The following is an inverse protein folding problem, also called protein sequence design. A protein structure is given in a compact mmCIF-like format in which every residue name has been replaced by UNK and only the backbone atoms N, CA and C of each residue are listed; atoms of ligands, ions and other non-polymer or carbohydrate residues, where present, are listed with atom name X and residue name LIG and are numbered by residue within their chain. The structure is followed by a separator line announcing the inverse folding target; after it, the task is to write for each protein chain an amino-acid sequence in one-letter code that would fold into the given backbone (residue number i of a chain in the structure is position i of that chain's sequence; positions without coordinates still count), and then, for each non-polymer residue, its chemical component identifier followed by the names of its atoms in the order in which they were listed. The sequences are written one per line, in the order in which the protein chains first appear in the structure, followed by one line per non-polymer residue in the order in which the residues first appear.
data_IF_677678921482
#
_entry.id   IF_677678921482
#
_cell.length_a   1.000
_cell.length_b   1.000
_cell.length_c   1.000
_cell.angle_alpha   90.00
_cell.angle_beta   90.00
_cell.angle_gamma   90.00
#
_symmetry.space_group_name_H-M   'P 1'
#
loop_
_entity.id
_entity.type
_entity.pdbx_description
1 polymer ?
#
# COMPACT_ATOMS: atom_id res chain seq x y z
N UNK A 1 2.19 -0.11 21.08
CA UNK A 1 1.01 1.18 21.31
C UNK A 1 -0.04 0.36 21.56
N UNK A 2 -1.65 0.93 22.16
CA UNK A 2 -2.53 0.59 21.87
C UNK A 2 -3.63 1.22 21.17
N UNK A 3 -4.31 1.02 20.35
CA UNK A 3 -5.35 1.57 19.60
C UNK A 3 -5.64 2.91 20.09
N UNK A 4 -6.12 3.01 20.94
CA UNK A 4 -6.41 4.15 21.92
C UNK A 4 -5.44 5.28 22.24
N UNK A 5 -4.70 5.22 21.94
CA UNK A 5 -3.19 5.87 21.78
C UNK A 5 -2.93 6.24 20.49
N UNK A 6 -3.07 5.19 19.70
CA UNK A 6 -2.86 5.85 18.39
C UNK A 6 -3.93 6.71 17.96
N UNK A 7 -5.58 6.64 18.32
CA UNK A 7 -6.12 7.77 18.19
C UNK A 7 -6.21 9.26 18.99
N UNK A 8 -5.34 9.22 20.56
CA UNK A 8 -4.78 10.27 20.58
C UNK A 8 -3.88 11.16 19.26
N UNK A 9 -3.05 10.62 18.83
CA UNK A 9 -2.09 11.12 18.64
C UNK A 9 -2.48 11.62 17.34
N UNK A 10 -3.84 10.93 16.70
CA UNK A 10 -4.04 11.25 15.35
C UNK A 10 -5.07 12.18 15.78
N UNK A 11 -5.76 12.35 16.84
CA UNK A 11 -6.25 13.78 17.22
C UNK A 11 -5.42 15.34 17.41
N UNK A 12 -4.30 14.79 18.20
CA UNK A 12 -3.18 15.64 18.45
C UNK A 12 -2.91 16.10 17.04
N UNK A 13 -2.38 15.42 15.76
CA UNK A 13 -1.85 15.49 14.38
C UNK A 13 -2.79 16.12 13.59
N UNK A 14 -3.95 16.17 13.82
CA UNK A 14 -4.97 16.67 12.97
C UNK A 14 -5.12 17.79 13.10
N UNK A 15 -5.11 18.36 14.56
CA UNK A 15 -5.49 19.70 15.58
C UNK A 15 -4.14 20.57 15.34
N UNK A 16 -2.95 19.60 14.73
CA UNK A 16 -1.24 20.69 14.92
C UNK A 16 -0.67 20.04 13.45
N UNK A 17 -0.89 20.41 12.77
CA UNK A 17 -0.43 20.29 11.67
C UNK A 17 1.08 20.36 10.87
N UNK A 18 2.06 20.94 12.39
CA UNK A 18 3.33 21.38 12.53
C UNK A 18 4.01 20.27 12.81
N UNK A 19 3.18 19.33 13.80
CA UNK A 19 4.04 18.29 14.26
C UNK A 19 4.16 17.31 13.74
N UNK A 20 3.72 17.04 12.56
CA UNK A 20 3.74 16.16 11.13
C UNK A 20 4.74 16.36 10.91
N UNK A 21 4.95 17.59 10.22
CA UNK A 21 6.40 18.41 9.83
C UNK A 21 7.60 18.21 10.50
N UNK A 22 7.47 17.95 12.27
CA UNK A 22 8.34 17.51 13.12
C UNK A 22 8.73 16.75 12.90
N UNK A 23 7.85 15.45 13.07
CA UNK A 23 7.83 13.99 12.59
C UNK A 23 8.79 13.26 11.78
N UNK A 24 8.59 14.57 10.47
CA UNK A 24 8.91 14.30 9.27
C UNK A 24 10.56 14.51 9.14
N UNK A 25 10.86 15.80 9.79
CA UNK A 25 12.30 16.42 10.04
C UNK A 25 13.09 15.84 10.78
N UNK A 26 12.22 14.54 11.12
CA UNK A 26 13.42 14.14 12.30
C UNK A 26 13.46 12.43 12.13
N UNK A 27 12.90 12.19 10.98
CA UNK A 27 12.65 10.59 10.71
C UNK A 27 13.93 10.13 10.62
N UNK A 28 14.94 10.91 10.26
CA UNK A 28 16.03 9.73 9.72
C UNK A 28 16.73 9.37 11.30
N UNK A 29 16.57 10.44 12.24
CA UNK A 29 17.32 10.58 13.87
C UNK A 29 16.71 10.00 14.88
N UNK A 30 14.92 9.10 14.37
CA UNK A 30 14.42 8.27 15.40
C UNK A 30 14.13 7.03 15.23
N UNK A 31 14.72 6.20 16.40
CA UNK A 31 14.84 4.71 16.55
C UNK A 31 13.46 4.12 15.43
N UNK A 32 14.01 2.79 14.97
CA UNK A 32 12.93 2.43 13.93
C UNK A 32 11.63 1.93 15.07
N UNK A 33 11.16 1.48 16.10
CA UNK A 33 10.33 1.62 16.55
C UNK A 33 10.05 3.21 16.98
N UNK A 34 10.20 4.04 16.65
CA UNK A 34 9.28 5.43 16.76
C UNK A 34 9.41 5.85 15.47
N UNK A 35 9.83 5.04 14.57
CA UNK A 35 9.38 5.36 13.17
C UNK A 35 8.42 4.40 12.39
N UNK A 36 8.32 3.39 13.19
CA UNK A 36 6.77 1.91 12.74
C UNK A 36 5.80 3.12 12.86
N UNK A 37 6.03 3.62 14.65
CA UNK A 37 4.72 4.03 15.35
C UNK A 37 4.82 5.50 14.51
N UNK A 38 5.04 5.77 14.26
CA UNK A 38 5.21 7.19 13.40
C UNK A 38 4.59 7.36 12.11
N UNK A 39 4.76 5.88 11.57
CA UNK A 39 4.03 6.28 9.97
C UNK A 39 2.95 5.27 10.23
N UNK A 40 2.56 4.77 11.18
CA UNK A 40 1.01 4.19 11.45
C UNK A 40 0.13 5.11 11.66
N UNK A 41 0.80 5.94 12.78
CA UNK A 41 -0.01 7.19 13.15
C UNK A 41 -0.34 7.84 11.50
N UNK A 42 0.21 8.18 10.81
CA UNK A 42 0.54 8.61 10.08
C UNK A 42 -0.64 7.93 8.97
N UNK A 43 -0.80 6.41 8.80
CA UNK A 43 -1.39 5.77 7.62
C UNK A 43 -2.87 5.88 8.53
N UNK A 44 -3.52 5.71 9.80
CA UNK A 44 -4.58 5.76 10.49
C UNK A 44 -5.07 7.47 10.26
N UNK A 45 -4.17 8.69 10.47
CA UNK A 45 -5.01 10.25 9.96
C UNK A 45 -4.94 10.32 8.60
N UNK A 46 -3.99 9.80 7.82
CA UNK A 46 -4.65 9.68 6.32
C UNK A 46 -5.80 8.98 5.69
N UNK A 47 -6.55 7.81 6.65
CA UNK A 47 -7.36 7.29 6.32
C UNK A 47 -8.39 8.64 6.87
N UNK A 48 -8.38 9.21 7.66
CA UNK A 48 -9.35 10.44 8.88
C UNK A 48 -9.61 11.49 7.74
N UNK A 49 -8.32 12.13 7.57
CA UNK A 49 -8.23 13.45 7.36
C UNK A 49 -6.70 13.35 6.08
N UNK A 50 -6.97 12.43 4.92
CA UNK A 50 -6.05 12.33 3.74
C UNK A 50 -5.26 13.86 3.35
N UNK A 51 -6.35 15.10 3.87
CA UNK A 51 -5.71 16.94 3.37
C UNK A 51 -4.75 17.05 4.00
N UNK A 52 -4.67 16.84 5.15
CA UNK A 52 -3.23 16.86 6.21
C UNK A 52 -2.21 16.13 6.02
N UNK A 53 -1.97 15.08 5.25
CA UNK A 53 -0.90 13.95 4.80
C UNK A 53 -0.27 14.35 3.03
N UNK A 54 -1.62 15.14 2.92
CA UNK A 54 -1.17 15.11 1.26
C UNK A 54 0.13 16.35 0.29
N UNK A 55 0.61 17.28 1.50
CA UNK A 55 1.43 17.99 1.42
C UNK A 55 2.94 17.22 1.71
N UNK A 56 2.85 15.93 1.70
CA UNK A 56 3.83 15.01 2.23
C UNK A 56 3.81 13.99 1.21
N UNK A 57 3.31 13.51 0.23
CA UNK A 57 3.19 12.57 -0.36
C UNK A 57 5.04 12.42 -0.96
N UNK A 58 5.37 12.90 -1.13
CA UNK A 58 6.81 12.72 -1.60
C UNK A 58 7.89 11.87 -0.48
N UNK A 59 7.64 12.60 0.52
CA UNK A 59 7.81 11.89 1.88
C UNK A 59 8.02 10.34 2.09
N UNK A 60 6.54 9.87 1.51
CA UNK A 60 5.71 8.42 2.16
C UNK A 60 5.95 8.17 0.89
N UNK A 61 6.30 8.67 -0.52
CA UNK A 61 7.05 7.69 -1.49
C UNK A 61 8.39 7.34 -1.08
N UNK A 62 9.04 8.58 -0.54
CA UNK A 62 10.58 8.20 0.03
C UNK A 62 10.77 6.65 0.73
N UNK A 63 9.52 6.49 1.67
CA UNK A 63 9.96 5.65 2.54
C UNK A 63 9.63 4.01 1.73
N UNK A 64 8.84 4.26 0.86
CA UNK A 64 8.21 3.00 0.50
C UNK A 64 9.50 2.40 -0.81
N UNK A 65 10.21 3.30 -0.98
CA UNK A 65 11.59 3.02 -1.99
C UNK A 65 12.85 2.73 -1.13
N UNK A 66 13.14 3.43 0.28
CA UNK A 66 13.90 3.30 0.61
C UNK A 66 13.73 2.96 2.08
N UNK A 67 13.29 2.79 2.86
CA UNK A 67 13.37 2.30 4.11
C UNK A 67 13.04 0.66 4.33
N UNK A 68 14.76 -0.07 5.07
CA UNK A 68 15.17 -0.85 5.18
C UNK A 68 13.69 -1.86 6.32
N UNK A 69 12.77 -0.90 6.69
CA UNK A 69 11.98 -1.67 7.35
C UNK A 69 10.36 -2.23 6.55
N UNK A 70 9.95 -3.40 6.43
CA UNK A 70 8.73 -4.08 5.89
C UNK A 70 7.36 -2.80 6.28
N UNK A 71 7.56 -3.29 8.12
CA UNK A 71 6.12 -2.23 8.27
C UNK A 71 6.05 -0.78 7.81
N UNK A 72 6.99 -0.19 8.11
CA UNK A 72 7.13 1.07 7.41
C UNK A 72 6.64 1.14 6.16
N UNK A 73 7.33 0.34 5.24
CA UNK A 73 6.84 0.29 3.60
C UNK A 73 5.34 -0.16 3.51
N UNK A 74 5.19 -0.81 4.32
CA UNK A 74 3.26 -1.29 4.30
C UNK A 74 2.83 -0.42 4.99
N UNK A 75 2.86 0.27 5.53
CA UNK A 75 2.26 1.38 6.25
C UNK A 75 2.07 2.67 5.29
N UNK A 76 3.05 2.81 4.35
CA UNK A 76 2.96 3.62 3.29
C UNK A 76 2.26 3.51 2.39
N UNK A 77 2.22 2.51 2.27
CA UNK A 77 1.34 1.40 0.87
C UNK A 77 -0.10 2.32 0.93
N UNK A 78 -0.23 2.31 2.32
CA UNK A 78 -1.82 2.33 3.24
C UNK A 78 -2.06 3.94 2.88
N UNK A 79 -1.30 4.47 3.33
CA UNK A 79 -1.19 6.46 3.40
C UNK A 79 -1.14 6.60 1.97
N UNK A 80 -0.63 5.90 1.16
CA UNK A 80 -0.32 6.69 -0.39
C UNK A 80 -1.99 6.25 -1.20
N UNK A 81 -2.55 5.47 -0.67
CA UNK A 81 -3.76 4.57 -1.09
C UNK A 81 -4.90 5.83 -0.98
N UNK A 82 -5.17 6.55 0.41
CA UNK A 82 -5.66 7.69 0.61
C UNK A 82 -5.36 9.01 0.11
N UNK A 83 -3.98 9.11 -0.59
CA UNK A 83 -3.99 10.23 -1.06
C UNK A 83 -4.44 10.61 -2.53
N UNK A 84 -4.67 11.81 -2.88
CA UNK A 84 -4.84 12.53 -4.75
C UNK A 84 -3.28 12.08 -5.11
N UNK A 85 -2.80 11.51 -5.93
CA UNK A 85 -2.02 11.49 -6.80
C UNK A 85 -1.84 11.66 -8.78
N UNK A 86 -0.89 12.47 -9.00
CA UNK A 86 -0.95 12.16 -10.11
C UNK A 86 -0.77 11.47 -10.87
N UNK A 87 -0.71 11.32 -12.12
CA UNK A 87 -0.75 10.26 -13.20
C UNK A 87 0.53 9.59 -12.80
N UNK A 88 1.69 10.11 -13.24
CA UNK A 88 2.82 9.85 -13.03
C UNK A 88 3.38 8.87 -11.93
N UNK A 89 2.65 9.86 -10.31
CA UNK A 89 2.90 9.36 -9.22
C UNK A 89 2.33 8.43 -8.88
N UNK A 90 0.70 7.77 -9.86
CA UNK A 90 -0.07 6.87 -9.28
C UNK A 90 0.98 5.72 -10.96
N UNK A 91 1.30 5.87 -11.75
CA UNK A 91 2.12 5.14 -12.22
C UNK A 91 3.13 4.54 -11.76
N UNK A 92 4.03 5.31 -11.26
CA UNK A 92 5.28 4.74 -10.34
C UNK A 92 4.71 3.74 -9.08
N UNK A 93 3.48 3.85 -8.72
CA UNK A 93 3.20 2.80 -7.12
C UNK A 93 2.88 1.41 -8.15
N UNK A 94 2.05 1.95 -9.49
CA UNK A 94 1.49 0.37 -10.04
C UNK A 94 2.89 -0.30 -10.29
N UNK A 95 3.95 0.30 -10.67
CA UNK A 95 5.15 -0.27 -11.14
C UNK A 95 5.59 -0.68 -9.71
N UNK A 96 5.79 0.12 -8.84
CA UNK A 96 6.38 -0.54 -7.50
C UNK A 96 5.42 -1.54 -7.14
N UNK A 97 4.38 -1.55 -6.96
CA UNK A 97 3.54 -2.42 -6.63
C UNK A 97 3.58 -3.70 -7.19
N UNK A 98 3.79 -3.54 -7.85
CA UNK A 98 3.99 -5.15 -9.04
C UNK A 98 5.48 -5.52 -8.49
N UNK A 99 6.11 -5.04 -8.80
CA UNK A 99 7.54 -5.31 -8.03
C UNK A 99 7.86 -5.58 -6.50
N UNK A 100 6.61 -5.23 -5.66
CA UNK A 100 6.80 -5.83 -4.24
C UNK A 100 5.76 -7.11 -4.64
N UNK A 101 4.51 -6.84 -5.28
CA UNK A 101 3.77 -8.60 -5.13
C UNK A 101 4.39 -9.74 -5.64
N UNK A 102 5.80 -9.44 -6.74
CA UNK A 102 6.08 -10.74 -7.07
C UNK A 102 7.67 -10.83 -6.44
N UNK A 103 7.88 -10.23 -5.64
CA UNK A 103 9.17 -10.07 -4.86
C UNK A 103 9.98 -11.28 -4.20
N UNK A 104 10.24 -12.15 -4.08
CA UNK A 104 10.66 -13.18 -3.06
C UNK A 104 10.72 -12.77 -1.83
N UNK A 105 11.34 -11.85 -1.64
CA UNK A 105 12.12 -11.07 -0.34
C UNK A 105 11.15 -10.09 0.40
N UNK A 106 9.70 -10.21 0.09
CA UNK A 106 8.88 -9.40 0.58
C UNK A 106 7.93 -9.94 2.03
N UNK A 107 7.35 -9.30 2.85
CA UNK A 107 6.50 -9.83 3.82
C UNK A 107 5.32 -10.03 3.07
N UNK A 108 4.35 -10.92 3.90
CA UNK A 108 3.64 -11.02 3.39
C UNK A 108 2.27 -10.38 3.55
N UNK A 109 2.45 -9.68 4.72
CA UNK A 109 1.50 -8.07 4.75
C UNK A 109 1.90 -6.97 3.65
N UNK A 110 3.41 -6.88 3.45
CA UNK A 110 3.27 -5.40 2.41
C UNK A 110 3.20 -6.33 1.02
N UNK A 111 3.04 -7.56 1.14
CA UNK A 111 2.86 -8.03 -0.36
C UNK A 111 0.84 -7.60 -0.21
N UNK A 112 0.30 -7.88 0.53
CA UNK A 112 -1.14 -7.84 0.37
C UNK A 112 -1.70 -6.24 -0.11
N UNK A 113 -0.85 -5.33 1.11
CA UNK A 113 -0.99 -3.67 0.56
C UNK A 113 -0.74 -3.39 -1.05
N UNK A 114 0.56 -4.35 -1.55
CA UNK A 114 0.81 -3.89 -2.96
C UNK A 114 -0.07 -4.33 -3.71
N UNK A 115 -0.70 -5.78 -3.40
CA UNK A 115 -1.91 -6.28 -4.27
C UNK A 115 -3.26 -5.53 -4.29
N UNK A 116 -3.07 -4.67 -2.91
CA UNK A 116 -4.96 -4.00 -3.36
C UNK A 116 -4.45 -2.91 -4.29
N UNK A 117 -3.11 -2.21 -4.72
CA UNK A 117 -2.75 -1.36 -5.62
C UNK A 117 -2.88 -1.71 -6.87
N UNK A 118 -2.58 -2.92 -7.52
CA UNK A 118 -2.52 -3.65 -8.27
C UNK A 118 -4.13 -4.11 -8.72
N UNK A 119 -5.00 -4.55 -7.78
CA UNK A 119 -6.22 -4.76 -8.09
C UNK A 119 -7.25 -3.37 -8.11
N UNK A 120 -6.84 -2.33 -7.31
CA UNK A 120 -7.55 -0.82 -8.16
C UNK A 120 -7.18 -0.33 -9.36
N UNK A 121 -6.51 -0.63 -9.84
CA UNK A 121 -5.70 -0.45 -11.48
C UNK A 121 -6.30 -1.29 -12.14
N UNK A 122 -6.48 -2.54 -12.03
CA UNK A 122 -7.09 -3.60 -12.91
C UNK A 122 -8.83 -3.39 -12.57
N UNK A 123 -9.34 -2.26 -12.28
CA UNK A 123 -10.61 -2.19 -12.47
C UNK A 123 -10.56 -0.86 -13.74
N UNK A 124 -10.08 -0.48 -14.07
CA UNK A 124 -9.44 0.48 -14.78
C UNK A 124 -8.65 -0.44 -16.56
N UNK A 125 -7.75 -1.09 -16.10
CA UNK A 125 -7.07 -1.74 -17.14
C UNK A 125 -7.33 -3.08 -17.00
N UNK A 126 -8.29 -3.56 -17.47
CA UNK A 126 -8.84 -5.25 -17.21
C UNK A 126 -7.65 -6.36 -17.86
N UNK A 127 -6.77 -5.52 -18.65
CA UNK A 127 -5.22 -6.07 -19.25
C UNK A 127 -4.33 -6.59 -18.00
N UNK A 128 -3.99 -5.76 -17.25
CA UNK A 128 -3.37 -6.51 -16.26
C UNK A 128 -3.88 -7.25 -15.01
N UNK A 129 -4.84 -7.42 -15.70
CA UNK A 129 -5.40 -9.27 -14.60
C UNK A 129 -4.47 -10.34 -15.35
N UNK A 130 -3.53 -10.75 -15.91
CA UNK A 130 -2.69 -11.48 -16.21
C UNK A 130 -1.31 -11.49 -15.92
N UNK A 131 -0.94 -10.72 -15.86
CA UNK A 131 -0.04 -9.82 -15.07
C UNK A 131 0.18 -9.84 -13.17
N UNK A 132 -1.28 -9.43 -13.04
CA UNK A 132 -1.39 -9.78 -11.41
C UNK A 132 -1.94 -10.96 -11.12
N UNK A 133 -1.84 -12.07 -12.10
CA UNK A 133 -1.85 -13.67 -11.58
C UNK A 133 -0.69 -14.29 -11.96
N UNK A 134 0.05 -13.36 -13.14
CA UNK A 134 1.72 -14.11 -12.46
C UNK A 134 1.99 -13.72 -11.79
N UNK A 135 2.26 -12.87 -11.15
CA UNK A 135 2.61 -11.82 -10.05
C UNK A 135 2.65 -13.00 -8.62
N UNK A 136 1.02 -13.23 -8.48
CA UNK A 136 0.94 -14.23 -7.29
C UNK A 136 1.16 -15.08 -7.53
N UNK A 137 0.75 -16.26 -8.90
CA UNK A 137 1.53 -17.12 -9.05
C UNK A 137 2.64 -17.43 -8.84
N UNK A 138 3.98 -16.45 -8.85
CA UNK A 138 5.08 -17.02 -8.85
C UNK A 138 5.22 -17.03 -6.98
N UNK A 139 4.74 -16.62 -6.48
CA UNK A 139 5.02 -16.27 -4.71
C UNK A 139 4.16 -16.86 -4.33
N UNK A 140 3.22 -17.97 -5.04
CA UNK A 140 1.45 -18.35 -4.24
C UNK A 140 2.02 -19.33 -2.98
N UNK A 141 3.58 -19.94 -3.24
CA UNK A 141 3.83 -21.14 -2.12
C UNK A 141 5.18 -20.52 -0.90
N UNK A 142 5.08 -18.90 -1.62
CA UNK A 142 6.06 -18.42 -0.49
C UNK A 142 5.33 -17.62 0.44
N UNK A 143 5.32 -17.71 1.81
CA UNK A 143 4.78 -16.67 3.10
C UNK A 143 3.75 -17.68 4.04
N UNK A 144 3.12 -17.35 4.51
CA UNK A 144 2.23 -17.98 5.36
C UNK A 144 1.11 -18.84 4.99
N UNK A 145 1.02 -20.14 5.71
CA UNK A 145 -0.63 -20.82 5.48
C UNK A 145 -1.61 -19.95 4.93
N UNK A 146 -1.63 -18.72 5.37
CA UNK A 146 -2.90 -18.00 5.35
C UNK A 146 -3.07 -17.74 3.91
N UNK A 147 -1.63 -16.67 3.75
CA UNK A 147 -1.44 -16.54 2.18
C UNK A 147 -1.42 -17.46 1.12
N UNK A 148 -0.63 -18.89 1.33
CA UNK A 148 -0.87 -19.98 -0.08
C UNK A 148 -2.49 -19.75 0.20
N UNK A 149 -3.41 -19.95 1.06
CA UNK A 149 -4.96 -20.74 0.64
C UNK A 149 -5.59 -19.59 0.15
N UNK A 150 -5.53 -17.61 0.54
CA UNK A 150 -5.48 -16.64 0.18
C UNK A 150 -5.61 -16.69 -1.71
N UNK A 151 -4.18 -16.55 -1.70
CA UNK A 151 -3.64 -16.71 -3.41
C UNK A 151 -4.23 -17.29 -4.11
N UNK A 152 -4.23 -18.62 -3.84
CA UNK A 152 -5.09 -19.89 -4.67
C UNK A 152 -6.70 -19.35 -4.83
N UNK A 153 -7.25 -19.06 -4.22
CA UNK A 153 -8.96 -18.32 -4.24
C UNK A 153 -8.72 -17.30 -4.95
N UNK A 154 -7.77 -16.79 -4.90
CA UNK A 154 -7.46 -15.16 -5.37
C UNK A 154 -7.61 -15.22 -7.00
N UNK A 155 -6.21 -16.13 -7.31
CA UNK A 155 -5.98 -16.83 -8.77
C UNK A 155 -7.22 -17.01 -9.40
N UNK A 156 -8.38 -17.70 -9.13
CA UNK A 156 -9.69 -18.14 -9.39
C UNK A 156 -10.49 -17.29 -9.39
N UNK A 157 -10.94 -16.18 -8.52
CA UNK A 157 -11.41 -14.85 -8.62
C UNK A 157 -11.09 -14.03 -9.62
N UNK A 158 -10.13 -13.79 -9.89
CA UNK A 158 -9.03 -12.84 -10.41
C UNK A 158 -9.78 -13.26 -12.68
N UNK A 159 -9.02 -15.07 -12.17
CA UNK A 159 -9.51 -15.27 -13.87
C UNK A 159 -11.07 -15.24 -14.15
N UNK A 160 -12.27 -15.32 -13.45
CA UNK A 160 -13.34 -15.20 -13.51
C UNK A 160 -13.64 -13.74 -13.82
N UNK A 161 -13.32 -12.84 -13.25
CA UNK A 161 -13.32 -11.41 -13.31
C UNK A 161 -12.95 -11.04 -14.33
N UNK A 162 -11.50 -11.17 -14.65
CA UNK A 162 -10.97 -11.46 -16.26
C UNK A 162 -11.72 -11.74 -17.58
N UNK A 163 -12.38 -12.68 -17.23
CA UNK A 163 -13.47 -13.14 -18.34
C UNK A 163 -14.58 -12.54 -18.84
N UNK A 164 -15.05 -11.79 -17.53
CA UNK A 164 -16.31 -10.83 -17.59
C UNK A 164 -15.95 -9.56 -17.81
N UNK A 165 -14.91 -8.91 -17.89
CA UNK A 165 -14.27 -7.85 -18.41
C UNK A 165 -14.51 -8.03 -19.98
N UNK A 166 -13.89 -9.26 -20.58
CA UNK A 166 -13.46 -8.78 -21.30
C UNK A 166 -14.95 -9.08 -22.57
N UNK A 167 -15.76 -10.30 -22.02
CA UNK A 167 -17.24 -10.50 -22.65
C UNK A 167 -17.78 -9.21 -22.86
N UNK A 168 -17.77 -8.10 -21.69
CA UNK A 168 -18.41 -7.14 -21.72
C UNK A 168 -17.89 -6.13 -22.50
N UNK A 169 -16.44 -5.85 -22.96
CA UNK A 169 -16.01 -5.33 -23.87
C UNK A 169 -16.50 -5.88 -25.31
N UNK A 170 -16.72 -6.90 -25.54
CA UNK A 170 -16.62 -7.70 -26.91
C UNK A 170 -18.61 -7.28 -27.43
N UNK A 171 -19.24 -6.56 -26.20
CA UNK A 171 -20.74 -5.92 -26.23
C UNK A 171 -20.63 -4.62 -27.04
N UNK A 172 -20.14 -4.21 -26.89
CA UNK A 172 -19.79 -2.88 -27.31
C UNK A 172 -19.71 -2.22 -28.46
#
# INVERSE_FOLDING_TARGET
MLRNEVDAYVEMWNSKPDEIKLFISAFNELTQTQQRKGVWILDHLSQKNAASIQPHREFIFNLINHSKDSSVRRESFGILYNLELTEEQDGRMLERAFCTLSSFDVETAERHHALQWVLRAAKDYPELYDEIIAGIELVKDIGTPAWKRYSSKLILQLEIKKAKAFSSKAKK
#
